data_IF_800585236876
#
_entry.id   IF_800585236876
#
_cell.length_a   1.000
_cell.length_b   1.000
_cell.length_c   1.000
_cell.angle_alpha   90.00
_cell.angle_beta   90.00
_cell.angle_gamma   90.00
#
_symmetry.space_group_name_H-M   'P 1'
#
loop_
_entity.id
_entity.type
_entity.pdbx_description
1 polymer ?
#
# COMPACT_ATOMS: atom_id res chain seq x y z
N UNK A 1 -6.22 10.01 -12.19
CA UNK A 1 -5.07 10.60 -11.65
C UNK A 1 -4.63 9.64 -10.67
N UNK A 2 -5.22 9.53 -9.49
CA UNK A 2 -4.74 8.88 -8.37
C UNK A 2 -4.82 7.27 -8.80
N UNK A 3 -5.64 6.70 -9.25
CA UNK A 3 -5.39 4.98 -9.95
C UNK A 3 -3.64 4.91 -10.95
N UNK A 4 -4.02 5.88 -11.38
CA UNK A 4 -2.17 5.63 -12.25
C UNK A 4 -1.10 5.88 -11.47
N UNK A 5 -1.39 6.97 -10.07
CA UNK A 5 -0.37 6.63 -9.44
C UNK A 5 -0.14 5.97 -8.07
N UNK A 6 -1.51 4.96 -7.94
CA UNK A 6 -1.27 3.47 -6.66
C UNK A 6 -0.76 2.78 -7.91
N UNK A 7 -0.88 2.85 -9.20
CA UNK A 7 -0.50 1.07 -10.02
C UNK A 7 1.01 1.43 -10.42
N UNK A 8 1.42 2.72 -10.45
CA UNK A 8 3.03 3.11 -10.38
C UNK A 8 3.51 2.89 -9.34
N UNK A 9 3.54 3.12 -8.14
CA UNK A 9 3.69 2.87 -7.07
C UNK A 9 3.85 1.43 -6.70
N UNK A 10 2.90 0.71 -6.82
CA UNK A 10 3.17 -0.37 -6.42
C UNK A 10 3.65 -1.47 -7.56
N UNK A 11 3.80 -0.81 -8.84
CA UNK A 11 5.02 -1.80 -9.64
C UNK A 11 6.24 -1.38 -9.12
N UNK A 12 6.78 0.13 -9.29
CA UNK A 12 8.00 0.21 -8.65
C UNK A 12 8.41 -0.29 -7.34
N UNK A 13 7.26 -0.63 -6.56
CA UNK A 13 7.39 -1.59 -5.08
C UNK A 13 7.87 -3.37 -5.06
N UNK A 14 7.19 -3.09 -6.21
CA UNK A 14 7.43 -5.05 -6.35
C UNK A 14 8.68 -5.31 -7.34
N UNK A 15 9.56 -4.10 -7.38
CA UNK A 15 10.56 -4.66 -8.01
C UNK A 15 11.28 -4.88 -7.04
N UNK A 16 11.10 -4.10 -5.79
CA UNK A 16 12.07 -4.57 -4.56
C UNK A 16 11.88 -5.84 -3.64
N UNK A 17 10.28 -5.44 -3.79
CA UNK A 17 9.83 -6.62 -2.73
C UNK A 17 8.75 -7.42 -2.85
N UNK A 18 8.04 -8.78 -2.74
CA UNK A 18 6.88 -9.09 -3.28
C UNK A 18 5.51 -8.01 -2.67
N UNK A 19 5.17 -8.28 -3.38
CA UNK A 19 4.01 -6.57 -3.66
C UNK A 19 2.67 -7.34 -4.28
N UNK A 20 1.95 -7.76 -2.84
CA UNK A 20 0.13 -8.04 -2.70
C UNK A 20 -0.74 -6.70 -3.40
N UNK A 21 -1.40 -6.24 -3.80
CA UNK A 21 -2.41 -5.29 -4.54
C UNK A 21 -3.86 -5.68 -4.32
N UNK A 22 -4.97 -4.80 -3.46
CA UNK A 22 -5.99 -4.78 -3.78
C UNK A 22 -6.80 -3.88 -5.15
N UNK A 23 -7.85 -3.81 -5.04
CA UNK A 23 -8.46 -3.08 -6.35
C UNK A 23 -8.92 -1.38 -6.02
N UNK A 24 -7.88 -0.65 -6.75
CA UNK A 24 -8.28 1.12 -6.87
C UNK A 24 -9.93 0.87 -6.80
N UNK A 25 -10.57 2.09 -5.58
CA UNK A 25 -12.00 3.12 -5.92
C UNK A 25 -12.90 1.29 -5.71
N UNK A 26 -12.60 0.40 -5.53
CA UNK A 26 -13.44 -0.86 -5.12
C UNK A 26 -13.97 -1.46 -3.50
N UNK A 27 -14.87 -0.91 -2.86
CA UNK A 27 -15.43 -1.40 -1.67
C UNK A 27 -14.37 -3.07 -1.53
N UNK A 28 -14.02 -3.03 -0.14
CA UNK A 28 -12.84 -3.92 0.08
C UNK A 28 -13.22 -4.56 1.39
N UNK A 29 -12.96 -6.15 1.73
CA UNK A 29 -12.90 -6.09 3.09
C UNK A 29 -12.04 -6.93 3.32
N UNK A 30 -10.59 -5.88 3.96
CA UNK A 30 -9.24 -6.52 3.97
C UNK A 30 -9.15 -6.90 5.53
N UNK A 31 -8.69 -8.19 5.88
CA UNK A 31 -8.68 -9.05 6.81
C UNK A 31 -6.60 -8.58 7.15
N UNK A 32 -6.55 -8.29 8.40
CA UNK A 32 -5.13 -8.55 8.54
C UNK A 32 -5.03 -9.08 10.35
N UNK A 33 -4.03 -9.59 9.93
CA UNK A 33 -3.51 -10.20 11.55
C UNK A 33 -2.03 -9.24 12.00
N UNK A 34 -2.15 -8.34 13.15
CA UNK A 34 -0.89 -7.30 13.27
C UNK A 34 -0.69 -8.23 14.72
N UNK A 35 1.12 -9.17 14.27
CA UNK A 35 1.27 -9.97 15.52
C UNK A 35 2.51 -8.73 15.90
N UNK A 36 2.16 -8.51 17.37
CA UNK A 36 2.83 -7.28 17.85
C UNK A 36 2.08 -6.82 18.85
N UNK A 37 0.95 -5.47 18.48
CA UNK A 37 0.79 -5.13 17.05
C UNK A 37 2.18 -3.38 17.22
N UNK A 38 2.32 -3.15 15.83
CA UNK A 38 3.09 -2.24 15.97
C UNK A 38 2.80 -1.71 14.44
N UNK A 39 2.76 -0.11 14.53
CA UNK A 39 2.19 0.98 13.40
C UNK A 39 3.08 2.21 13.47
N UNK A 40 3.49 1.82 11.92
CA UNK A 40 4.16 2.95 11.31
C UNK A 40 3.44 3.49 10.42
N UNK A 41 3.76 5.38 10.96
CA UNK A 41 3.16 6.24 9.36
C UNK A 41 4.29 6.99 9.27
N UNK A 42 4.04 6.90 7.42
CA UNK A 42 5.11 7.56 6.98
C UNK A 42 4.63 8.60 6.19
N UNK A 43 4.95 9.71 6.23
CA UNK A 43 4.42 10.92 5.49
C UNK A 43 5.65 11.52 4.57
N UNK A 44 5.69 11.69 3.35
CA UNK A 44 6.88 12.33 2.42
C UNK A 44 6.91 13.96 2.86
N UNK A 45 5.86 14.71 3.29
CA UNK A 45 6.29 15.73 3.26
C UNK A 45 6.31 16.06 4.75
N UNK A 46 6.49 15.18 5.22
CA UNK A 46 6.45 15.66 6.88
C UNK A 46 7.67 14.79 7.27
N UNK A 47 9.37 15.57 7.18
CA UNK A 47 10.48 14.51 7.19
C UNK A 47 10.83 15.35 8.31
#
# INVERSE_FOLDING_TARGET
>A
MAAAFYDAFNQKLAQEVPVQTGIFGADMQVELVNDGPVTIILDTKNR
#
